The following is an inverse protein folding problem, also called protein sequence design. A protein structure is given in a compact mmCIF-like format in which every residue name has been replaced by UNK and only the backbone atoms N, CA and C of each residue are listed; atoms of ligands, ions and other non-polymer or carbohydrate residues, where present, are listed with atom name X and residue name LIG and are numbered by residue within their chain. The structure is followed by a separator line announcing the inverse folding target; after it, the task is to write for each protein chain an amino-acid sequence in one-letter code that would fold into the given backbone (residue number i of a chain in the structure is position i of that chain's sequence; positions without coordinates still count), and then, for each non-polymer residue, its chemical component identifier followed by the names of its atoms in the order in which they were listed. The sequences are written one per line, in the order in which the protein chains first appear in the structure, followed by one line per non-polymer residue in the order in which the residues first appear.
data_IF_275893691541
#
_entry.id   IF_275893691541
#
_cell.length_a   1.000
_cell.length_b   1.000
_cell.length_c   1.000
_cell.angle_alpha   90.00
_cell.angle_beta   90.00
_cell.angle_gamma   90.00
#
_symmetry.space_group_name_H-M   'P 1'
#
loop_
_entity.id
_entity.type
_entity.pdbx_description
1 polymer ?
#
# COMPACT_ATOMS: atom_id res chain seq x y z
N UNK A 1 -17.00 23.11 11.58
CA UNK A 1 -16.23 22.09 12.52
C UNK A 1 -17.39 21.23 11.43
N UNK A 2 -16.51 20.33 10.79
CA UNK A 2 -17.37 18.77 10.31
C UNK A 2 -17.75 18.42 11.52
N UNK A 3 -19.04 17.75 11.43
CA UNK A 3 -19.51 16.93 12.59
C UNK A 3 -18.85 15.61 12.60
N UNK A 4 -18.21 15.09 13.59
CA UNK A 4 -17.26 13.77 13.89
C UNK A 4 -19.16 13.17 14.20
N UNK A 5 -18.97 12.05 12.86
CA UNK A 5 -20.24 11.46 12.97
C UNK A 5 -19.36 10.11 13.95
N UNK A 6 -20.72 9.83 14.76
CA UNK A 6 -20.50 9.26 16.09
C UNK A 6 -19.70 7.90 15.59
N UNK A 7 -18.60 7.52 15.87
CA UNK A 7 -17.77 6.27 15.70
C UNK A 7 -19.06 5.11 16.34
N UNK A 8 -19.01 4.14 15.12
CA UNK A 8 -19.76 3.25 15.94
C UNK A 8 -19.34 2.04 17.02
N UNK A 9 -20.15 2.14 17.67
CA UNK A 9 -19.17 1.18 19.25
C UNK A 9 -18.81 0.17 18.76
N UNK A 10 -17.71 -0.17 17.90
CA UNK A 10 -17.12 -1.78 17.17
C UNK A 10 -16.82 -2.21 18.14
N UNK A 11 -17.30 -3.46 18.34
CA UNK A 11 -17.11 -4.58 18.77
C UNK A 11 -16.10 -5.44 18.30
N UNK A 12 -14.77 -4.96 18.99
CA UNK A 12 -13.57 -6.02 18.40
C UNK A 12 -13.66 -7.51 18.45
N UNK A 13 -14.69 -7.61 19.41
CA UNK A 13 -14.79 -9.15 20.02
C UNK A 13 -15.63 -9.72 19.76
N UNK A 14 -16.52 -9.73 19.05
CA UNK A 14 -17.51 -9.81 17.69
C UNK A 14 -17.02 -10.97 16.67
N UNK A 15 -17.70 -11.91 16.45
CA UNK A 15 -16.96 -12.96 15.52
C UNK A 15 -17.15 -12.66 14.14
N UNK A 16 -17.91 -11.39 13.91
CA UNK A 16 -17.71 -10.86 12.58
C UNK A 16 -16.94 -9.94 12.42
N UNK A 17 -16.24 -9.23 13.31
CA UNK A 17 -15.46 -8.44 13.54
C UNK A 17 -13.76 -9.16 13.20
N UNK A 18 -13.59 -10.29 13.93
CA UNK A 18 -12.75 -10.99 13.89
C UNK A 18 -12.61 -11.75 12.86
N UNK A 19 -13.95 -12.33 12.10
CA UNK A 19 -13.43 -12.60 10.82
C UNK A 19 -12.95 -11.83 9.50
N UNK A 20 -13.89 -10.75 9.37
CA UNK A 20 -13.08 -9.47 8.33
C UNK A 20 -11.77 -9.50 8.85
N UNK A 21 -11.38 -9.41 10.08
CA UNK A 21 -10.07 -8.73 10.75
C UNK A 21 -8.66 -9.84 10.00
N UNK A 22 -9.43 -10.91 9.82
CA UNK A 22 -8.70 -12.56 9.73
C UNK A 22 -8.05 -11.94 8.34
N UNK A 23 -8.35 -11.53 7.53
CA UNK A 23 -8.13 -11.09 6.15
C UNK A 23 -7.49 -9.98 5.48
N UNK A 24 -8.12 -8.68 6.26
CA UNK A 24 -7.69 -7.58 6.37
C UNK A 24 -5.79 -7.46 7.10
N UNK A 25 -5.79 -7.88 8.34
CA UNK A 25 -4.63 -8.21 8.90
C UNK A 25 -3.48 -8.88 7.99
N UNK A 26 -4.54 -10.13 7.45
CA UNK A 26 -3.45 -10.80 6.35
C UNK A 26 -2.55 -10.28 5.47
N UNK A 27 -3.93 -8.95 5.11
CA UNK A 27 -3.29 -8.54 3.98
C UNK A 27 -1.85 -7.62 4.16
N UNK A 28 -2.28 -6.75 5.30
CA UNK A 28 -1.56 -6.11 5.46
C UNK A 28 -0.09 -6.41 6.28
N UNK A 29 -0.03 -7.97 6.74
CA UNK A 29 1.43 -9.00 7.08
C UNK A 29 1.74 -9.58 5.95
N UNK A 30 0.99 -9.65 4.85
CA UNK A 30 1.73 -10.28 3.45
C UNK A 30 1.94 -8.87 2.82
N UNK A 31 1.60 -8.05 2.53
CA UNK A 31 1.82 -6.65 2.06
C UNK A 31 3.44 -6.11 2.60
N UNK A 32 3.44 -6.34 4.05
CA UNK A 32 4.59 -5.80 4.25
C UNK A 32 6.00 -6.66 4.24
N UNK A 33 5.23 -8.31 4.07
CA UNK A 33 6.61 -9.43 3.52
C UNK A 33 7.02 -9.00 2.21
N UNK A 34 5.84 -8.46 1.29
CA UNK A 34 6.23 -8.50 0.25
C UNK A 34 7.08 -7.30 -0.51
N UNK A 35 6.82 -5.95 0.20
CA UNK A 35 7.72 -5.07 0.78
C UNK A 35 9.01 -5.40 1.42
N UNK A 36 9.22 -6.33 2.28
CA UNK A 36 10.45 -6.39 2.68
C UNK A 36 11.38 -6.82 1.50
N UNK A 37 10.58 -7.95 0.86
CA UNK A 37 11.35 -8.20 -0.96
C UNK A 37 11.54 -8.13 -1.68
N UNK A 38 10.85 -6.98 -1.91
CA UNK A 38 11.03 -6.02 -2.76
C UNK A 38 11.96 -4.96 -2.90
N UNK A 39 12.24 -4.64 -2.03
CA UNK A 39 13.73 -3.46 -1.38
C UNK A 39 14.95 -4.82 -1.71
N UNK A 40 14.66 -5.87 -0.93
CA UNK A 40 15.73 -6.71 -0.93
C UNK A 40 16.33 -6.75 -2.56
N UNK A 41 15.16 -6.90 -3.57
CA UNK A 41 15.40 -7.27 -5.11
C UNK A 41 15.60 -5.42 -5.70
N UNK A 42 15.39 -5.06 -5.23
CA UNK A 42 15.56 -3.16 -6.06
C UNK A 42 16.99 -3.03 -5.83
N UNK A 43 17.30 -3.33 -4.24
CA UNK A 43 18.82 -3.56 -3.86
C UNK A 43 20.03 -4.31 -4.76
N UNK A 44 19.42 -5.24 -5.69
CA UNK A 44 19.96 -5.70 -6.96
C UNK A 44 19.92 -5.09 -7.91
N UNK A 45 19.02 -4.55 -8.63
CA UNK A 45 19.21 -3.57 -9.52
C UNK A 45 19.37 -2.03 -9.50
N UNK A 46 19.30 -1.67 -8.12
CA UNK A 46 19.90 -0.64 -7.88
C UNK A 46 21.27 -0.19 -6.66
N UNK A 47 22.69 -1.23 -6.99
CA UNK A 47 23.60 -1.25 -6.56
C UNK A 47 24.01 -0.14 -5.79
N UNK A 48 23.78 0.84 -6.25
CA UNK A 48 24.58 2.21 -5.52
C UNK A 48 24.01 2.50 -4.31
N UNK A 49 22.81 2.19 -3.92
CA UNK A 49 21.37 2.59 -3.29
C UNK A 49 21.41 0.99 -2.49
N UNK A 50 21.86 0.10 -2.45
CA UNK A 50 21.85 -0.88 -1.58
C UNK A 50 21.44 -0.75 -0.36
N UNK A 51 22.79 -0.23 0.21
CA UNK A 51 22.06 0.06 1.54
C UNK A 51 21.03 1.00 2.57
N UNK A 52 20.59 1.61 1.62
CA UNK A 52 19.67 2.40 2.07
C UNK A 52 18.06 1.52 1.64
N UNK A 53 18.50 0.35 0.88
CA UNK A 53 17.21 -0.10 0.02
C UNK A 53 17.03 -1.64 1.29
N UNK A 54 18.10 -1.90 1.35
CA UNK A 54 18.59 -3.36 2.59
C UNK A 54 18.06 -2.73 3.77
N UNK A 55 17.67 -1.26 4.40
CA UNK A 55 17.38 0.24 5.64
C UNK A 55 15.59 0.02 5.20
N UNK A 56 15.10 0.12 4.36
CA UNK A 56 13.79 0.04 4.29
C UNK A 56 13.54 -1.19 3.92
N UNK A 57 13.90 -2.25 3.62
CA UNK A 57 13.15 -3.80 3.70
C UNK A 57 13.32 -4.16 5.38
N UNK A 58 14.85 -3.63 6.20
CA UNK A 58 14.35 -3.72 7.51
C UNK A 58 13.33 -3.14 8.19
N UNK A 59 13.13 -2.02 7.83
CA UNK A 59 11.95 -1.53 7.99
C UNK A 59 10.50 -1.88 7.90
N UNK A 60 10.17 -3.08 6.92
CA UNK A 60 8.78 -3.33 6.11
C UNK A 60 9.37 -4.84 7.30
N UNK A 61 9.86 -5.82 7.75
CA UNK A 61 10.33 -6.79 8.76
C UNK A 61 9.33 -6.50 10.03
N UNK A 62 9.52 -5.20 10.38
CA UNK A 62 9.68 -4.75 11.78
C UNK A 62 7.47 -4.38 11.86
N UNK A 63 7.16 -3.82 10.63
CA UNK A 63 6.02 -3.01 10.51
C UNK A 63 5.37 -4.43 10.42
N UNK A 64 5.61 -5.18 9.62
CA UNK A 64 5.14 -7.05 9.57
C UNK A 64 4.99 -7.67 10.94
N UNK A 65 5.60 -7.36 12.05
CA UNK A 65 5.96 -8.03 13.14
C UNK A 65 5.00 -7.14 14.22
N UNK A 66 4.53 -5.84 14.21
CA UNK A 66 3.83 -5.15 14.63
C UNK A 66 2.30 -5.52 14.25
N UNK A 67 2.02 -5.66 13.11
CA UNK A 67 0.66 -6.42 12.35
C UNK A 67 0.64 -7.96 12.86
N UNK A 68 1.60 -8.67 12.93
CA UNK A 68 1.27 -10.30 13.67
C UNK A 68 1.11 -9.83 14.75
N UNK A 69 1.34 -8.79 15.67
CA UNK A 69 0.98 -8.44 17.14
C UNK A 69 -0.31 -8.07 16.92
N UNK A 70 -0.66 -7.25 16.27
CA UNK A 70 -2.31 -6.82 16.51
C UNK A 70 -3.44 -7.82 16.31
N UNK A 71 -3.11 -8.79 15.23
CA UNK A 71 -3.86 -9.77 15.42
C UNK A 71 -3.77 -11.17 16.38
N UNK A 72 -2.65 -11.19 17.10
CA UNK A 72 -2.65 -11.57 18.26
C UNK A 72 -3.22 -10.95 19.95
N UNK A 73 -3.44 -9.80 19.38
CA UNK A 73 -4.16 -8.79 20.22
C UNK A 73 -5.38 -9.52 20.31
N UNK A 74 -5.79 -9.51 19.21
CA UNK A 74 -7.24 -9.97 19.09
C UNK A 74 -7.68 -10.79 18.93
N UNK A 75 -6.75 -12.09 19.35
CA UNK A 75 -6.73 -13.72 19.30
C UNK A 75 -7.17 -13.97 17.84
N UNK A 76 -6.87 -13.27 16.36
CA UNK A 76 -7.06 -13.94 15.45
C UNK A 76 -6.23 -14.13 14.92
N UNK A 77 -6.35 -15.31 14.05
CA UNK A 77 -5.31 -15.79 13.50
C UNK A 77 -5.65 -15.66 11.92
N UNK A 78 -5.06 -14.86 11.36
CA UNK A 78 -5.03 -13.73 10.12
C UNK A 78 -4.99 -15.31 8.88
N UNK A 79 -5.74 -14.53 7.69
CA UNK A 79 -5.94 -15.84 6.47
C UNK A 79 -4.96 -15.45 5.37
N UNK A 80 -3.92 -15.98 5.74
CA UNK A 80 -2.65 -15.91 4.80
C UNK A 80 -2.83 -16.16 3.32
N UNK A 81 -3.29 -17.55 2.95
CA UNK A 81 -4.04 -18.15 1.72
C UNK A 81 -4.54 -16.74 1.20
N UNK A 82 -5.89 -16.21 1.38
CA UNK A 82 -6.27 -15.36 1.30
C UNK A 82 -5.54 -14.00 0.83
N UNK A 83 -4.61 -13.52 1.69
CA UNK A 83 -3.43 -12.39 1.60
C UNK A 83 -2.70 -12.77 0.06
N UNK A 84 -1.93 -13.93 0.17
CA UNK A 84 -1.11 -14.31 -1.28
C UNK A 84 -1.92 -14.10 -2.69
N UNK A 85 -3.66 -14.45 -2.33
CA UNK A 85 -4.20 -14.14 -3.70
C UNK A 85 -4.14 -13.16 -4.31
N UNK A 86 -4.73 -11.85 -2.87
CA UNK A 86 -5.23 -10.34 -3.23
C UNK A 86 -3.84 -9.71 -3.71
N UNK A 87 -2.61 -10.35 -3.71
CA UNK A 87 -1.55 -9.61 -3.85
C UNK A 87 -0.90 -10.39 -5.34
N UNK A 88 -1.14 -11.26 -5.81
CA UNK A 88 -0.69 -11.94 -6.60
C UNK A 88 -0.69 -11.72 -7.52
N UNK A 89 -1.31 -10.69 -8.33
CA UNK A 89 -1.08 -9.55 -10.03
C UNK A 89 -0.26 -8.59 -9.74
N UNK A 90 0.16 -7.86 -8.71
CA UNK A 90 0.60 -7.12 -8.92
C UNK A 90 2.32 -7.58 -8.01
N UNK A 91 1.97 -8.64 -7.39
CA UNK A 91 3.34 -9.40 -6.69
C UNK A 91 3.97 -9.79 -8.09
N UNK A 92 3.63 -10.57 -9.48
CA UNK A 92 3.71 -11.10 -10.50
C UNK A 92 4.34 -9.91 -11.56
N UNK A 93 3.52 -8.91 -11.50
CA UNK A 93 4.25 -7.71 -12.36
C UNK A 93 5.01 -7.15 -11.81
N UNK A 94 5.56 -7.18 -10.44
CA UNK A 94 6.54 -6.87 -10.09
C UNK A 94 7.65 -7.77 -10.37
N UNK A 95 7.34 -9.26 -10.31
CA UNK A 95 8.71 -9.86 -10.14
C UNK A 95 8.67 -10.37 -12.00
N UNK A 96 8.31 -10.05 -12.36
CA UNK A 96 8.08 -9.96 -14.24
C UNK A 96 9.44 -8.35 -14.62
N UNK A 97 9.07 -7.32 -14.02
CA UNK A 97 9.65 -6.58 -14.07
C UNK A 97 10.98 -6.12 -13.73
N UNK A 98 10.85 -6.84 -12.20
CA UNK A 98 12.31 -7.43 -12.00
C UNK A 98 13.40 -8.08 -12.36
N UNK A 99 13.00 -9.39 -13.00
CA UNK A 99 13.30 -9.75 -14.13
C UNK A 99 13.97 -9.47 -15.17
N UNK A 100 13.77 -8.80 -15.95
CA UNK A 100 13.25 -8.09 -17.07
C UNK A 100 14.22 -6.39 -16.40
N UNK A 101 14.64 -6.31 -15.74
CA UNK A 101 15.11 -5.25 -14.97
C UNK A 101 15.12 -3.96 -15.42
N UNK A 102 13.51 -3.53 -14.99
CA UNK A 102 12.56 -2.67 -15.39
C UNK A 102 12.63 -2.05 -13.85
N UNK A 103 13.43 -1.34 -13.35
CA UNK A 103 13.52 -0.59 -12.20
C UNK A 103 12.42 0.41 -12.11
N UNK A 104 12.24 0.87 -13.10
CA UNK A 104 11.07 2.55 -12.98
C UNK A 104 9.64 1.58 -12.66
N UNK A 105 9.70 0.48 -13.30
CA UNK A 105 8.17 -0.41 -13.34
C UNK A 105 8.44 -0.86 -11.89
N UNK A 106 9.29 -1.42 -11.44
CA UNK A 106 9.12 -2.09 -9.86
C UNK A 106 9.30 -0.89 -8.60
N UNK A 107 9.82 0.53 -8.97
CA UNK A 107 9.78 1.56 -8.34
C UNK A 107 8.19 2.22 -8.19
N UNK A 108 7.32 2.25 -9.80
CA UNK A 108 6.24 2.84 -9.48
C UNK A 108 5.22 1.63 -8.69
N UNK A 109 5.50 0.41 -8.74
CA UNK A 109 4.88 -0.85 -7.93
C UNK A 109 4.96 -0.96 -6.53
N UNK A 110 6.15 -0.95 -6.02
CA UNK A 110 6.54 -1.28 -4.89
C UNK A 110 6.09 0.62 -3.89
N UNK A 111 7.40 1.96 -4.29
CA UNK A 111 7.46 2.96 -3.88
C UNK A 111 6.82 3.48 -4.17
N UNK A 112 5.21 3.88 -5.25
CA UNK A 112 4.16 4.59 -5.22
C UNK A 112 2.99 3.93 -5.16
N UNK A 113 2.36 2.84 -5.76
CA UNK A 113 1.16 2.14 -5.48
C UNK A 113 0.95 1.37 -3.68
N UNK A 114 1.88 0.53 -3.92
CA UNK A 114 1.78 -0.17 -2.82
C UNK A 114 1.96 0.56 -1.48
N UNK A 115 2.78 1.52 -1.66
CA UNK A 115 2.90 3.04 -0.65
C UNK A 115 1.88 3.27 -0.05
N UNK A 116 1.12 4.25 -1.38
CA UNK A 116 0.45 4.86 -1.78
C UNK A 116 -0.91 4.09 -0.67
N UNK A 117 -1.23 2.93 -1.13
CA UNK A 117 -2.39 1.90 -1.06
C UNK A 117 -2.12 1.67 1.01
N UNK A 118 -1.16 1.55 1.30
CA UNK A 118 -1.12 1.03 2.89
C UNK A 118 -0.93 2.47 3.68
N UNK A 119 -0.60 3.73 3.24
CA UNK A 119 -0.87 4.77 3.66
C UNK A 119 -2.09 5.29 4.00
N UNK A 120 -3.14 5.20 3.12
CA UNK A 120 -4.26 5.25 2.62
C UNK A 120 -5.15 4.25 3.75
N UNK A 121 -4.98 2.95 3.42
CA UNK A 121 -5.30 2.07 4.42
C UNK A 121 -5.22 2.34 6.04
N UNK A 122 -4.04 2.44 6.46
CA UNK A 122 -3.36 3.20 7.83
C UNK A 122 -4.77 4.19 8.08
N UNK A 123 -4.33 5.08 7.28
CA UNK A 123 -4.45 6.65 8.01
C UNK A 123 -6.97 6.55 8.18
N UNK A 124 -6.94 5.21 7.29
CA UNK A 124 -8.27 5.20 7.48
C UNK A 124 -8.94 4.43 8.78
N UNK A 125 -7.60 3.23 9.08
CA UNK A 125 -7.76 2.97 9.44
C UNK A 125 -7.85 3.17 11.02
N UNK A 126 -6.14 4.06 11.44
CA UNK A 126 -6.00 4.41 12.56
C UNK A 126 -7.69 4.86 13.76
N UNK A 127 -8.64 5.66 13.04
CA UNK A 127 -9.53 6.17 14.12
C UNK A 127 -10.35 5.22 14.34
N UNK A 128 -10.87 4.57 13.95
CA UNK A 128 -11.71 2.85 14.00
C UNK A 128 -10.81 1.42 14.62
N UNK A 129 -9.14 2.05 14.85
CA UNK A 129 -8.62 0.58 15.46
C UNK A 129 -8.85 0.62 16.90
N UNK A 130 -8.78 -0.34 17.36
CA UNK A 130 -8.44 -0.80 18.55
C UNK A 130 -7.16 0.03 18.98
N UNK A 131 -7.40 0.37 20.99
CA UNK A 131 -5.91 0.90 21.49
C UNK A 131 -4.59 0.44 20.80
N UNK A 132 -5.03 -0.83 20.97
CA UNK A 132 -3.07 -1.74 20.94
C UNK A 132 -2.62 -1.25 19.53
N UNK A 133 -3.80 -1.80 18.54
CA UNK A 133 -3.42 -1.61 17.08
C UNK A 133 -3.28 -0.05 16.91
N UNK A 134 -4.38 0.93 17.04
CA UNK A 134 -4.04 2.13 16.93
C UNK A 134 -2.77 2.78 17.19
N UNK A 135 -1.87 2.39 17.83
CA UNK A 135 -0.72 2.99 18.41
C UNK A 135 0.23 1.81 17.42
N UNK A 136 0.36 0.87 17.20
CA UNK A 136 1.36 0.27 16.29
C UNK A 136 1.27 1.15 14.50
N UNK A 137 -0.31 1.25 14.24
CA UNK A 137 -0.29 1.85 13.12
C UNK A 137 -0.03 3.63 12.87
N UNK A 138 -0.18 3.45 14.15
CA UNK A 138 0.70 5.29 14.15
C UNK A 138 2.03 5.17 14.08
N UNK A 139 2.48 4.25 14.61
CA UNK A 139 4.00 4.44 14.48
C UNK A 139 4.26 3.99 13.10
N UNK A 140 3.96 2.90 12.32
CA UNK A 140 3.94 2.67 11.26
C UNK A 140 3.57 3.59 9.71
N UNK A 141 2.94 4.48 9.98
CA UNK A 141 2.68 5.67 8.98
C UNK A 141 3.54 6.29 8.91
N UNK A 142 4.68 7.27 10.21
CA UNK A 142 5.15 7.87 10.26
C UNK A 142 6.55 7.22 9.64
N UNK A 143 6.72 6.10 9.35
CA UNK A 143 8.34 5.66 9.07
C UNK A 143 7.81 4.94 7.41
N UNK A 144 6.61 5.16 6.82
CA UNK A 144 6.25 4.76 5.49
C UNK A 144 6.55 5.74 4.26
N UNK A 145 6.11 7.56 5.20
CA UNK A 145 6.51 8.78 4.06
C UNK A 145 8.04 8.58 4.38
N UNK A 146 9.05 7.23 4.32
CA UNK A 146 10.22 7.39 4.19
C UNK A 146 10.88 6.08 2.96
N UNK A 147 9.78 5.48 3.19
CA UNK A 147 9.39 4.37 1.75
C UNK A 147 9.40 5.01 0.31
N UNK A 148 7.76 5.98 0.34
CA UNK A 148 7.48 6.35 -0.59
C UNK A 148 8.24 7.76 -0.87
N UNK A 149 9.18 8.62 0.22
CA UNK A 149 9.87 9.55 -0.75
C UNK A 149 11.15 8.68 -1.59
N UNK A 150 11.85 7.84 -0.84
CA UNK A 150 12.90 7.27 -1.59
C UNK A 150 12.83 6.72 -2.78
N UNK A 151 11.45 6.21 -3.31
CA UNK A 151 10.93 5.97 -4.82
C UNK A 151 10.26 7.35 -5.45
N UNK A 152 9.93 8.05 -5.12
CA UNK A 152 9.70 9.64 -5.62
C UNK A 152 10.98 10.40 -6.10
N UNK A 153 11.91 10.09 -4.77
CA UNK A 153 12.81 11.31 -5.59
C UNK A 153 13.85 10.65 -6.54
N UNK A 154 14.14 8.90 -6.25
CA UNK A 154 14.85 8.17 -7.35
C UNK A 154 14.12 8.39 -8.79
N UNK A 155 12.93 8.66 -8.70
CA UNK A 155 12.05 8.46 -10.03
C UNK A 155 12.25 9.98 -10.69
N UNK A 156 11.99 10.74 -9.79
CA UNK A 156 12.33 12.29 -9.84
C UNK A 156 13.47 12.73 -10.60
N UNK A 157 14.59 12.52 -9.77
CA UNK A 157 15.91 12.59 -10.36
C UNK A 157 15.80 12.04 -12.09
N UNK A 158 15.45 11.18 -12.44
CA UNK A 158 15.49 10.25 -13.49
C UNK A 158 13.98 10.24 -14.39
N UNK A 159 13.32 11.06 -13.93
CA UNK A 159 11.58 11.82 -14.74
C UNK A 159 11.99 11.56 -16.25
N UNK A 160 12.78 12.15 -17.12
CA UNK A 160 12.53 12.29 -18.39
C UNK A 160 12.46 11.08 -19.22
N UNK A 161 13.41 10.47 -18.38
CA UNK A 161 14.11 8.53 -19.26
C UNK A 161 13.01 7.95 -18.36
N UNK A 162 12.31 8.01 -17.26
CA UNK A 162 11.80 7.03 -16.71
C UNK A 162 9.85 7.28 -17.05
N UNK A 163 9.73 8.36 -17.64
CA UNK A 163 8.38 8.90 -17.89
C UNK A 163 7.65 8.17 -18.65
N UNK A 164 8.11 7.69 -19.80
CA UNK A 164 6.97 6.56 -20.65
C UNK A 164 7.11 5.44 -20.11
N UNK A 165 7.42 4.55 -19.30
CA UNK A 165 7.76 3.63 -18.78
C UNK A 165 6.24 4.23 -17.44
N UNK A 166 7.15 4.90 -17.25
CA UNK A 166 5.84 5.29 -15.81
C UNK A 166 4.65 5.16 -15.85
N UNK A 167 4.17 5.83 -16.90
CA UNK A 167 2.84 5.37 -18.01
C UNK A 167 2.05 4.24 -18.15
N UNK A 168 3.46 3.35 -18.61
CA UNK A 168 3.11 2.14 -19.34
C UNK A 168 2.99 1.37 -17.40
N UNK A 169 3.92 1.54 -16.75
CA UNK A 169 3.28 1.10 -15.74
C UNK A 169 2.38 1.27 -14.89
N UNK A 170 2.37 2.98 -14.58
CA UNK A 170 0.28 2.77 -14.12
C UNK A 170 -0.77 2.06 -14.95
N UNK A 171 -0.60 2.07 -16.07
CA UNK A 171 -1.91 1.76 -16.94
C UNK A 171 -1.70 -0.09 -16.52
N UNK A 172 -0.90 -0.40 -16.91
CA UNK A 172 -0.64 -2.15 -16.31
C UNK A 172 -1.54 -2.32 -14.57
N UNK A 173 -0.15 -1.45 -14.00
CA UNK A 173 -1.12 -1.63 -12.42
C UNK A 173 -2.33 -1.01 -11.42
N UNK A 174 -2.40 0.17 -11.92
CA UNK A 174 -3.17 0.88 -11.65
C UNK A 174 -5.04 0.02 -11.16
N UNK A 175 -5.59 -0.31 -12.79
CA UNK A 175 -6.95 -1.04 -12.88
C UNK A 175 -6.26 -2.30 -11.26
N UNK A 176 -5.43 -2.60 -11.23
CA UNK A 176 -5.30 -3.94 -10.32
C UNK A 176 -5.67 -3.62 -8.36
N UNK A 177 -5.14 -2.14 -8.05
CA UNK A 177 -5.34 -1.20 -6.99
C UNK A 177 -6.95 -1.21 -7.15
N UNK A 178 -7.80 -0.96 -7.85
CA UNK A 178 -9.20 -1.28 -7.54
C UNK A 178 -9.81 -1.96 -8.00
N UNK A 179 -9.65 -3.23 -8.39
CA UNK A 179 -9.70 -4.79 -7.84
C UNK A 179 -9.65 -4.98 -6.45
N UNK A 180 -8.36 -4.66 -6.06
CA UNK A 180 -7.57 -4.95 -4.32
C UNK A 180 -9.08 -4.05 -3.55
N UNK A 181 -9.65 -2.77 -4.08
CA UNK A 181 -10.16 -1.57 -2.90
C UNK A 181 -11.56 -2.48 -3.55
N UNK A 182 -12.25 -3.40 -4.59
CA UNK A 182 -13.10 -3.42 -4.06
C UNK A 182 -13.62 -4.85 -3.54
N UNK A 183 -12.56 -5.73 -4.17
CA UNK A 183 -12.04 -6.93 -3.27
C UNK A 183 -12.29 -6.84 -1.47
N UNK A 184 -11.88 -5.97 -0.82
CA UNK A 184 -12.02 -5.59 0.22
C UNK A 184 -12.51 -4.86 0.55
N UNK A 185 -13.98 -4.08 0.00
CA UNK A 185 -14.90 -3.32 0.89
C UNK A 185 -16.03 -3.87 1.92
N UNK A 186 -16.67 -5.51 1.73
CA UNK A 186 -16.93 -6.02 2.86
C UNK A 186 -16.60 -6.01 4.05
N UNK A 187 -15.15 -6.46 4.04
CA UNK A 187 -14.38 -6.63 5.18
C UNK A 187 -13.68 -4.90 5.73
N UNK A 188 -13.41 -3.98 4.80
CA UNK A 188 -13.16 -2.67 5.61
C UNK A 188 -14.13 -2.25 5.83
N UNK A 189 -15.56 -2.53 5.61
CA UNK A 189 -16.50 -1.38 6.03
C UNK A 189 -16.87 -2.71 7.08
N UNK A 190 -16.70 -3.56 7.80
CA UNK A 190 -17.00 -4.27 9.02
C UNK A 190 -15.91 -3.48 10.09
N UNK A 191 -14.83 -3.05 9.57
CA UNK A 191 -13.74 -2.68 10.27
C UNK A 191 -14.26 -0.68 10.49
N UNK A 192 -14.64 -0.49 10.10
CA UNK A 192 -15.33 0.80 10.39
C UNK A 192 -14.22 1.75 9.19
N UNK A 193 -14.29 1.26 7.94
CA UNK A 193 -12.99 2.00 6.93
C UNK A 193 -13.91 1.73 5.55
N UNK A 194 -14.34 2.82 5.62
CA UNK A 194 -15.33 2.88 4.07
C UNK A 194 -14.62 3.10 2.96
N UNK A 195 -14.45 2.52 1.48
CA UNK A 195 -14.38 2.12 0.65
C UNK A 195 -13.93 3.67 -0.06
N UNK A 196 -14.91 4.39 -0.01
CA UNK A 196 -15.08 5.94 -0.80
C UNK A 196 -13.60 7.00 0.24
N UNK A 197 -13.60 6.36 1.16
CA UNK A 197 -12.51 7.32 2.42
C UNK A 197 -10.97 6.63 1.62
N UNK A 198 -11.02 5.58 1.79
CA UNK A 198 -9.76 4.37 1.26
C UNK A 198 -9.20 5.03 -0.46
N UNK A 199 -10.15 5.04 -1.32
CA UNK A 199 -9.99 5.44 -2.64
C UNK A 199 -9.79 7.05 -2.35
N UNK A 200 -10.12 8.37 -1.96
CA UNK A 200 -9.95 9.34 -1.83
C UNK A 200 -8.37 9.33 -1.27
N UNK A 201 -8.32 9.06 -0.16
CA UNK A 201 -6.69 9.34 0.19
C UNK A 201 -5.75 8.98 -0.43
N UNK A 202 -6.15 7.06 -0.99
CA UNK A 202 -5.45 6.65 -2.06
C UNK A 202 -4.70 7.31 -3.61
N UNK A 203 -5.60 8.47 -3.56
CA UNK A 203 -5.94 9.03 -4.65
C UNK A 203 -4.95 10.68 -4.86
N UNK A 204 -4.78 10.96 -3.32
CA UNK A 204 -4.94 12.36 -3.09
C UNK A 204 -3.35 11.97 -3.06
N UNK A 205 -2.65 10.94 -1.87
CA UNK A 205 -1.00 10.44 -1.50
C UNK A 205 -0.46 9.83 -3.21
N UNK A 206 -1.14 9.20 -3.76
CA UNK A 206 -0.89 8.81 -5.50
C UNK A 206 -0.75 9.94 -6.49
N UNK A 207 -1.49 10.79 -6.42
CA UNK A 207 -1.73 11.81 -7.16
C UNK A 207 -0.61 13.25 -7.07
N UNK A 208 -0.16 13.54 -5.26
CA UNK A 208 0.92 14.07 -4.91
C UNK A 208 2.37 13.59 -5.30
N UNK A 209 2.31 12.36 -4.85
CA UNK A 209 3.90 11.47 -5.45
C UNK A 209 3.58 11.68 -6.84
N UNK A 210 3.31 11.74 -7.93
CA UNK A 210 3.31 11.80 -9.12
C UNK A 210 3.31 13.34 -9.48
N UNK A 211 2.91 14.16 -8.95
CA UNK A 211 2.91 15.01 -9.00
C UNK A 211 4.75 15.96 -8.41
N UNK A 212 5.09 15.12 -7.38
CA UNK A 212 6.49 15.72 -6.94
C UNK A 212 7.36 15.19 -7.99
N UNK A 213 7.48 14.01 -8.59
CA UNK A 213 8.22 13.38 -9.53
C UNK A 213 8.56 13.81 -10.89
N UNK A 214 7.42 14.90 -11.34
CA UNK A 214 7.31 15.91 -12.25
C UNK A 214 6.41 15.82 -13.36
N UNK A 215 5.30 14.96 -13.26
CA UNK A 215 3.81 14.92 -13.84
C UNK A 215 3.25 16.74 -13.63
N UNK A 216 2.70 16.90 -15.05
CA UNK A 216 1.48 17.68 -14.92
C UNK A 216 0.14 17.43 -14.55
N UNK A 217 -0.56 18.32 -13.81
CA UNK A 217 -2.42 17.91 -13.69
C UNK A 217 -2.75 17.31 -14.85
N UNK A 218 -2.58 17.61 -16.01
CA UNK A 218 -3.04 16.56 -16.80
C UNK A 218 -2.67 15.25 -16.87
N UNK A 219 -1.18 15.40 -16.87
CA UNK A 219 -0.78 13.90 -16.83
C UNK A 219 -1.33 13.20 -15.87
N UNK A 220 -1.38 13.51 -14.49
CA UNK A 220 -2.23 13.11 -12.98
C UNK A 220 -3.59 11.93 -13.53
N UNK A 221 -4.33 13.49 -14.12
CA UNK A 221 -5.72 13.09 -14.49
C UNK A 221 -6.39 11.81 -15.51
N UNK A 222 -5.03 12.02 -16.46
CA UNK A 222 -4.80 10.54 -17.59
C UNK A 222 -4.72 9.37 -17.10
N UNK A 223 -3.83 9.62 -15.96
CA UNK A 223 -3.23 8.46 -15.48
C UNK A 223 -4.41 8.05 -14.43
N UNK A 224 -4.66 8.52 -13.42
CA UNK A 224 -5.60 8.22 -12.62
C UNK A 224 -6.73 6.97 -13.66
N UNK A 225 -7.17 8.29 -14.46
CA UNK A 225 -8.58 7.46 -15.61
C UNK A 225 -8.43 6.24 -15.78
N UNK A 226 -7.03 5.58 -15.93
CA UNK A 226 -6.81 4.35 -16.39
C UNK A 226 -7.08 3.65 -15.22
N UNK A 227 -7.14 3.56 -14.48
CA UNK A 227 -7.59 2.67 -12.87
C UNK A 227 -9.18 2.66 -12.87
N UNK A 228 -9.76 3.80 -13.52
CA UNK A 228 -11.48 3.44 -13.62
C UNK A 228 -11.59 2.82 -14.79
N UNK A 229 -11.07 2.64 -15.94
CA UNK A 229 -10.81 2.18 -17.46
C UNK A 229 -11.89 0.42 -16.97
N UNK A 230 -11.38 0.04 -15.56
CA UNK A 230 -12.16 -1.46 -15.42
C UNK A 230 -12.98 -1.45 -14.41
N UNK A 231 -14.25 -0.63 -13.97
CA UNK A 231 -15.09 -0.37 -13.77
C UNK A 231 -16.36 -0.25 -14.34
#
# INVERSE_FOLDING_TARGET
MPQLEAIQDIDFHSETYKDAYSRINAIVIEGEQEAYENYHSLGGLLPDQKDQLVGLAKMESRHKKGFEACGRNLKVTPDMEFARQFFSPLHENFQTAAAENKTVTCLLIQSLIIECFAIAAYNIYIPVADDFARKITEGVVKDEYLHLNFGEEWLKANFEASKAELEEANRANLPIVWKMLNQVDVDAKVLGMEREALVEDFMIQYGEALSNIGFTTRDIMRMSAYGLATV
#
